data_IF_205017702914
#
_entry.id   IF_205017702914
#
_cell.length_a   1.000
_cell.length_b   1.000
_cell.length_c   1.000
_cell.angle_alpha   90.00
_cell.angle_beta   90.00
_cell.angle_gamma   90.00
#
_symmetry.space_group_name_H-M   'P 1'
#
loop_
_entity.id
_entity.type
_entity.pdbx_description
1 polymer ?
#
# COMPACT_ATOMS: atom_id res chain seq x y z
N UNK A 1 -10.83 -26.52 1.72
CA UNK A 1 -11.48 -28.10 1.82
C UNK A 1 -12.53 -28.67 2.96
N UNK A 2 -12.18 -28.62 3.93
CA UNK A 2 -13.18 -28.85 5.34
C UNK A 2 -14.53 -28.48 4.90
N UNK A 3 -15.12 -27.71 4.14
CA UNK A 3 -16.55 -27.50 3.68
C UNK A 3 -17.12 -27.95 2.73
N UNK A 4 -16.38 -28.36 1.76
CA UNK A 4 -16.79 -29.42 0.84
C UNK A 4 -17.01 -30.73 1.10
N UNK A 5 -16.25 -31.51 2.15
CA UNK A 5 -16.28 -32.88 2.99
C UNK A 5 -17.58 -32.97 3.90
N UNK A 6 -17.77 -31.81 4.57
CA UNK A 6 -18.65 -31.23 5.96
C UNK A 6 -20.40 -31.18 4.79
N UNK A 7 -20.44 -30.55 3.57
CA UNK A 7 -21.58 -30.58 2.98
C UNK A 7 -21.76 -31.95 1.59
N UNK A 8 -20.43 -32.86 1.54
CA UNK A 8 -20.72 -34.02 0.51
C UNK A 8 -21.99 -34.79 0.99
N UNK A 9 -22.63 -35.30 1.74
CA UNK A 9 -24.12 -36.18 1.70
C UNK A 9 -25.41 -34.87 1.15
N UNK A 10 -25.42 -33.68 1.53
CA UNK A 10 -26.10 -33.01 0.72
C UNK A 10 -26.28 -32.74 -0.87
N UNK A 11 -24.98 -32.44 -1.11
CA UNK A 11 -24.30 -32.41 -2.27
C UNK A 11 -24.48 -34.00 -3.55
N UNK A 12 -24.51 -34.93 -2.51
CA UNK A 12 -24.78 -36.57 -3.34
C UNK A 12 -25.94 -36.20 -3.00
N UNK A 13 -27.35 -36.01 -2.30
CA UNK A 13 -28.67 -35.90 -2.55
C UNK A 13 -28.94 -35.09 -3.27
N UNK A 14 -28.43 -33.80 -3.52
CA UNK A 14 -29.02 -33.09 -4.67
C UNK A 14 -29.18 -33.27 -5.73
N UNK A 15 -27.57 -33.52 -6.43
CA UNK A 15 -26.99 -34.26 -7.74
C UNK A 15 -25.80 -35.26 -7.20
N UNK A 16 -26.31 -36.60 -7.81
CA UNK A 16 -25.61 -37.62 -7.02
C UNK A 16 -24.37 -37.82 -8.46
N UNK A 17 -24.44 -37.23 -9.79
CA UNK A 17 -23.51 -37.39 -10.84
C UNK A 17 -22.98 -35.87 -11.00
N UNK A 18 -22.87 -35.24 -9.98
CA UNK A 18 -22.27 -33.76 -10.10
C UNK A 18 -21.07 -34.14 -10.04
N UNK A 19 -20.11 -33.45 -10.92
CA UNK A 19 -18.06 -33.05 -11.24
C UNK A 19 -17.72 -32.74 -10.06
N UNK A 20 -18.39 -32.38 -8.77
CA UNK A 20 -18.06 -31.87 -7.30
C UNK A 20 -17.82 -33.58 -6.89
N UNK A 21 -19.04 -33.98 -6.85
CA UNK A 21 -19.16 -35.33 -6.20
C UNK A 21 -18.63 -36.34 -7.01
N UNK A 22 -18.73 -36.75 -8.22
CA UNK A 22 -17.53 -37.48 -8.67
C UNK A 22 -15.99 -37.10 -8.66
N UNK A 23 -15.60 -36.03 -8.41
CA UNK A 23 -14.31 -36.05 -8.33
C UNK A 23 -13.91 -36.06 -7.22
N UNK A 24 -14.58 -36.05 -6.08
CA UNK A 24 -14.62 -36.26 -4.61
C UNK A 24 -14.42 -37.74 -4.34
N UNK A 25 -15.59 -38.13 -4.94
CA UNK A 25 -15.16 -39.82 -4.92
C UNK A 25 -13.83 -40.47 -5.57
N UNK A 26 -13.58 -40.24 -6.66
CA UNK A 26 -12.44 -40.53 -7.49
C UNK A 26 -11.28 -39.98 -6.77
N UNK A 27 -10.74 -39.24 -6.12
CA UNK A 27 -9.89 -38.88 -5.42
C UNK A 27 -9.84 -39.75 -4.12
N UNK A 28 -10.69 -39.48 -3.57
CA UNK A 28 -10.91 -41.00 -2.27
C UNK A 28 -10.64 -42.41 -2.40
N UNK A 29 -11.23 -42.87 -3.76
CA UNK A 29 -10.86 -44.01 -4.06
C UNK A 29 -9.62 -44.36 -4.60
N UNK A 30 -8.42 -43.11 -5.22
CA UNK A 30 -7.41 -43.02 -5.75
C UNK A 30 -6.40 -43.07 -4.49
N UNK A 31 -6.58 -42.66 -3.72
CA UNK A 31 -6.21 -42.59 -1.72
C UNK A 31 -6.52 -43.85 -1.24
N UNK A 32 -6.89 -44.79 -1.72
CA UNK A 32 -7.24 -45.97 -1.02
C UNK A 32 -8.52 -46.21 0.37
N UNK A 33 -9.20 -44.80 0.09
CA UNK A 33 -10.21 -44.41 1.09
C UNK A 33 -11.44 -45.13 0.02
N UNK A 34 -12.73 -45.35 1.39
CA UNK A 34 -14.14 -45.96 0.44
C UNK A 34 -15.21 -44.88 0.94
N UNK A 35 -16.29 -44.68 0.00
CA UNK A 35 -17.40 -43.58 0.48
C UNK A 35 -18.04 -43.04 1.81
N UNK A 36 -17.88 -44.64 2.24
CA UNK A 36 -18.38 -44.75 3.63
C UNK A 36 -17.70 -43.88 4.61
N UNK A 37 -16.30 -44.03 4.53
CA UNK A 37 -15.70 -43.28 5.50
C UNK A 37 -15.57 -41.27 5.12
N UNK A 38 -15.68 -41.06 3.61
CA UNK A 38 -16.13 -39.94 3.20
C UNK A 38 -17.34 -39.48 4.59
N UNK A 39 -18.69 -40.17 3.93
CA UNK A 39 -19.31 -39.80 4.96
C UNK A 39 -19.56 -39.83 6.55
N UNK A 40 -18.71 -41.09 7.12
CA UNK A 40 -18.45 -40.69 8.18
C UNK A 40 -17.41 -39.32 9.08
N UNK A 41 -16.56 -39.02 7.79
CA UNK A 41 -16.06 -37.74 8.38
C UNK A 41 -16.75 -36.49 7.95
N UNK A 42 -17.66 -36.49 7.32
CA UNK A 42 -18.85 -35.45 6.66
C UNK A 42 -19.93 -35.19 8.57
N UNK A 43 -20.12 -36.75 9.12
CA UNK A 43 -21.33 -36.93 9.98
C UNK A 43 -20.54 -35.50 11.05
N UNK A 44 -19.15 -36.40 11.04
CA UNK A 44 -18.19 -35.95 12.48
C UNK A 44 -18.07 -34.41 12.17
N UNK A 45 -17.80 -33.90 11.46
CA UNK A 45 -17.88 -32.35 10.78
C UNK A 45 -18.88 -32.01 10.82
N UNK A 46 -20.30 -32.26 11.08
CA UNK A 46 -21.28 -32.09 11.25
C UNK A 46 -21.94 -32.23 12.85
N UNK A 47 -21.23 -32.79 13.52
CA UNK A 47 -21.60 -33.19 14.72
C UNK A 47 -20.55 -32.05 15.68
N UNK A 48 -19.19 -31.70 15.19
CA UNK A 48 -18.81 -30.56 15.68
C UNK A 48 -19.00 -29.41 15.82
N UNK A 49 -19.89 -28.94 14.67
CA UNK A 49 -20.20 -27.32 14.99
C UNK A 49 -21.88 -27.69 15.61
N UNK A 50 -22.18 -28.65 15.74
CA UNK A 50 -23.25 -29.04 16.96
C UNK A 50 -23.36 -28.85 18.30
N UNK A 51 -22.28 -28.79 19.11
CA UNK A 51 -22.09 -28.19 20.22
C UNK A 51 -22.61 -27.00 20.98
N UNK A 52 -23.69 -26.41 20.50
CA UNK A 52 -24.30 -25.37 21.51
C UNK A 52 -25.08 -26.24 22.56
N UNK A 53 -25.29 -25.41 23.70
CA UNK A 53 -25.82 -26.33 24.85
C UNK A 53 -26.96 -26.37 24.89
N UNK A 54 -27.67 -27.56 25.02
CA UNK A 54 -29.38 -27.42 25.11
C UNK A 54 -29.65 -27.09 26.54
N UNK A 55 -30.83 -26.26 26.33
CA UNK A 55 -31.69 -25.25 26.88
C UNK A 55 -33.12 -25.76 26.27
N UNK A 56 -33.71 -27.03 27.18
CA UNK A 56 -34.68 -27.37 27.98
C UNK A 56 -35.14 -26.21 28.15
N UNK A 57 -36.59 -25.88 27.69
CA UNK A 57 -37.85 -25.50 28.29
C UNK A 57 -38.89 -24.62 27.10
N UNK A 58 -40.12 -26.11 26.49
CA UNK A 58 -41.30 -25.68 26.81
C UNK A 58 -41.90 -24.84 27.04
N UNK A 59 -42.88 -24.46 25.45
CA UNK A 59 -44.30 -24.16 25.13
C UNK A 59 -44.28 -22.79 24.79
N UNK A 60 -45.41 -22.46 23.71
CA UNK A 60 -46.02 -21.61 23.33
C UNK A 60 -46.65 -20.82 23.77
N UNK A 61 -46.35 -19.27 22.90
CA UNK A 61 -47.76 -18.08 22.85
C UNK A 61 -46.29 -17.35 21.64
N UNK A 62 -47.28 -16.91 20.49
CA UNK A 62 -47.29 -15.79 19.43
C UNK A 62 -45.92 -15.64 19.26
N UNK A 63 -45.16 -15.62 18.33
CA UNK A 63 -43.73 -15.36 17.50
C UNK A 63 -44.09 -13.51 17.36
N UNK A 64 -43.70 -12.79 18.03
CA UNK A 64 -43.34 -11.57 17.64
C UNK A 64 -41.69 -11.14 16.68
N UNK A 65 -42.36 -11.31 15.47
CA UNK A 65 -41.71 -11.48 14.17
C UNK A 65 -40.31 -10.51 14.33
N UNK A 66 -40.47 -9.32 15.63
CA UNK A 66 -39.51 -8.41 15.78
C UNK A 66 -37.90 -8.72 16.31
N UNK A 67 -38.32 -10.31 17.46
CA UNK A 67 -37.53 -10.71 17.90
C UNK A 67 -36.73 -11.95 16.90
N UNK A 68 -37.20 -12.64 16.03
CA UNK A 68 -36.44 -13.18 15.15
C UNK A 68 -35.15 -12.65 14.34
N UNK A 69 -33.96 -13.30 14.61
CA UNK A 69 -32.78 -13.12 14.79
C UNK A 69 -32.49 -12.84 13.30
N UNK A 70 -32.96 -13.02 12.21
CA UNK A 70 -32.54 -12.84 11.08
C UNK A 70 -33.16 -11.24 10.94
N UNK A 71 -34.28 -10.75 11.22
CA UNK A 71 -34.32 -9.38 10.93
C UNK A 71 -33.73 -8.22 12.14
N UNK A 72 -33.07 -9.03 13.27
CA UNK A 72 -32.32 -7.95 14.22
C UNK A 72 -31.11 -7.83 13.58
N UNK A 73 -30.23 -9.22 13.01
CA UNK A 73 -29.44 -9.11 11.75
C UNK A 73 -29.52 -8.02 10.50
N UNK A 74 -30.89 -7.96 9.92
CA UNK A 74 -30.87 -7.06 8.65
C UNK A 74 -31.26 -5.73 9.28
N UNK A 75 -31.51 -5.12 10.34
CA UNK A 75 -31.84 -3.96 11.19
C UNK A 75 -30.43 -3.66 11.58
N UNK A 76 -29.46 -4.63 12.25
CA UNK A 76 -27.93 -4.25 12.25
C UNK A 76 -27.04 -3.96 10.99
N UNK A 77 -27.26 -4.69 9.96
CA UNK A 77 -26.63 -4.50 8.37
C UNK A 77 -27.36 -2.82 7.86
N UNK A 78 -28.78 -2.60 7.92
CA UNK A 78 -29.11 -1.34 7.26
C UNK A 78 -28.39 -0.45 8.59
N UNK A 79 -28.20 -0.57 9.74
CA UNK A 79 -27.46 0.77 10.58
C UNK A 79 -26.04 0.79 10.11
N UNK A 80 -25.43 0.00 9.50
CA UNK A 80 -24.05 0.04 9.31
C UNK A 80 -24.13 0.39 8.40
N UNK A 81 -25.00 0.27 7.07
CA UNK A 81 -24.79 0.56 5.85
C UNK A 81 -24.90 2.12 6.52
N UNK A 82 -26.34 2.90 6.80
CA UNK A 82 -26.25 4.00 7.01
C UNK A 82 -25.17 4.78 7.80
N UNK A 83 -24.80 4.59 8.76
CA UNK A 83 -23.08 4.92 9.09
C UNK A 83 -22.35 4.88 8.14
N UNK A 84 -21.70 4.29 6.80
CA UNK A 84 -21.26 3.90 6.09
C UNK A 84 -21.37 4.95 5.36
N UNK A 85 -22.66 5.32 4.58
CA UNK A 85 -23.18 6.50 3.83
C UNK A 85 -23.17 7.44 4.63
N UNK A 86 -23.01 8.02 5.71
CA UNK A 86 -23.13 9.10 6.55
C UNK A 86 -21.29 9.82 6.20
N UNK A 87 -20.49 8.73 6.42
CA UNK A 87 -19.12 9.05 6.93
C UNK A 87 -18.72 9.32 4.99
N UNK A 88 -19.05 8.38 4.40
CA UNK A 88 -18.86 8.78 3.20
C UNK A 88 -19.65 10.34 2.61
N UNK A 89 -20.63 10.52 3.08
CA UNK A 89 -21.52 12.05 2.46
C UNK A 89 -20.33 13.40 3.16
N UNK A 90 -20.02 13.06 4.60
CA UNK A 90 -19.25 13.97 5.00
C UNK A 90 -17.86 14.61 4.82
N UNK A 91 -17.32 13.00 4.44
CA UNK A 91 -15.88 12.98 3.49
C UNK A 91 -16.20 13.89 2.61
N UNK A 92 -17.10 13.54 1.59
CA UNK A 92 -17.58 14.13 0.25
C UNK A 92 -17.79 15.71 0.61
N UNK A 93 -18.05 15.98 1.41
CA UNK A 93 -19.04 17.50 1.71
C UNK A 93 -17.37 18.32 2.43
N UNK A 94 -16.28 17.18 2.43
CA UNK A 94 -15.00 18.16 3.11
C UNK A 94 -14.36 17.97 1.84
N UNK A 95 -14.30 17.03 0.67
CA UNK A 95 -13.65 17.34 -0.29
C UNK A 95 -14.42 18.04 -1.54
N UNK A 96 -15.37 18.43 -1.38
CA UNK A 96 -15.95 19.31 -2.27
C UNK A 96 -15.76 20.46 -1.57
N UNK A 97 -15.95 21.09 -0.33
CA UNK A 97 -15.65 22.14 0.09
C UNK A 97 -13.58 22.48 0.01
N UNK A 98 -12.68 21.78 0.03
CA UNK A 98 -11.61 22.11 -0.72
C UNK A 98 -11.64 22.19 -1.72
N UNK A 99 -11.71 21.47 -2.92
CA UNK A 99 -11.92 21.71 -4.22
C UNK A 99 -12.55 23.06 -4.60
N UNK A 100 -13.77 23.98 -3.62
CA UNK A 100 -14.67 25.08 -4.10
C UNK A 100 -13.73 26.10 -3.91
N UNK A 101 -13.13 25.75 -2.53
CA UNK A 101 -12.13 26.99 -1.73
C UNK A 101 -10.60 27.03 -2.92
N UNK A 102 -10.33 25.98 -3.58
CA UNK A 102 -9.21 25.81 -4.42
C UNK A 102 -9.57 27.01 -5.22
N UNK A 103 -11.05 26.31 -6.28
CA UNK A 103 -11.40 26.94 -7.52
C UNK A 103 -11.64 28.53 -7.71
N UNK A 104 -11.81 29.33 -6.04
CA UNK A 104 -12.19 30.05 -6.01
C UNK A 104 -10.45 31.13 -5.79
N UNK A 105 -9.51 30.82 -5.85
CA UNK A 105 -8.30 31.36 -6.25
C UNK A 105 -7.75 30.60 -7.62
N UNK A 106 -8.39 32.04 -8.56
CA UNK A 106 -7.77 33.05 -9.71
C UNK A 106 -8.14 32.17 -11.45
N UNK A 107 -8.22 33.32 -11.84
CA UNK A 107 -8.01 34.24 -12.41
C UNK A 107 -8.81 35.41 -13.57
N UNK A 108 -8.92 36.29 -14.17
CA UNK A 108 -7.53 37.50 -13.46
C UNK A 108 -8.12 38.61 -14.22
N UNK A 109 -7.90 40.43 -13.49
CA UNK A 109 -7.75 41.24 -13.79
C UNK A 109 -7.16 42.33 -14.38
N UNK A 110 -6.42 43.14 -15.19
CA UNK A 110 -5.60 43.91 -15.08
C UNK A 110 -5.98 45.53 -14.73
N UNK A 111 -5.04 46.35 -14.06
CA UNK A 111 -4.50 47.51 -14.70
C UNK A 111 -3.75 48.48 -13.39
N UNK A 112 -2.99 48.84 -14.24
CA UNK A 112 -1.80 50.08 -13.54
C UNK A 112 -2.08 51.09 -12.14
N UNK A 113 -1.07 51.10 -11.78
CA UNK A 113 -0.30 52.48 -11.29
C UNK A 113 0.97 51.92 -10.59
N UNK A 114 2.16 53.30 -10.50
CA UNK A 114 3.37 53.09 -9.81
C UNK A 114 3.09 54.07 -8.73
N UNK A 115 4.34 53.56 -7.62
CA UNK A 115 4.83 54.04 -7.07
C UNK A 115 6.38 54.14 -5.50
N UNK A 116 6.91 54.45 -5.31
CA UNK A 116 8.17 54.03 -4.77
C UNK A 116 8.01 53.45 -3.27
N UNK A 117 9.35 52.67 -3.03
CA UNK A 117 9.32 53.08 -1.60
C UNK A 117 10.36 51.51 -1.59
N UNK A 118 11.48 52.06 -1.21
CA UNK A 118 12.74 51.41 -0.66
C UNK A 118 12.45 50.57 0.43
N UNK A 119 12.94 49.31 0.93
CA UNK A 119 12.97 48.18 1.77
C UNK A 119 13.00 46.71 0.80
N UNK A 120 14.20 46.47 1.53
CA UNK A 120 14.86 45.27 1.53
C UNK A 120 13.87 44.02 1.41
N UNK A 121 14.09 42.53 0.66
CA UNK A 121 13.05 41.85 0.16
C UNK A 121 12.98 40.83 1.65
N UNK A 122 11.59 40.94 1.88
CA UNK A 122 11.32 39.77 2.88
C UNK A 122 11.47 38.15 2.29
N UNK A 123 12.00 37.93 2.84
CA UNK A 123 12.20 36.02 2.54
C UNK A 123 11.07 35.67 2.47
N UNK A 124 10.07 35.97 1.45
CA UNK A 124 8.72 35.07 1.03
C UNK A 124 9.25 33.74 0.90
N UNK A 125 9.09 32.83 2.07
CA UNK A 125 8.57 31.48 1.92
C UNK A 125 7.58 30.87 1.29
N UNK A 126 7.65 30.86 -0.24
CA UNK A 126 6.74 30.57 -0.80
C UNK A 126 6.59 29.22 -0.95
N UNK A 127 5.04 29.11 0.28
CA UNK A 127 4.70 27.99 0.53
C UNK A 127 3.54 27.24 0.00
N UNK A 128 3.86 27.45 -1.71
CA UNK A 128 2.92 26.66 -2.13
C UNK A 128 3.26 25.01 -1.93
N UNK A 129 2.12 24.45 -1.49
CA UNK A 129 2.53 22.96 -1.11
C UNK A 129 3.22 22.13 -2.04
N UNK A 130 4.88 22.55 -1.70
CA UNK A 130 5.71 21.87 -2.80
C UNK A 130 5.82 20.49 -2.77
N UNK A 131 5.44 20.05 -4.48
CA UNK A 131 5.77 18.68 -4.67
C UNK A 131 6.73 18.37 -4.00
N UNK A 132 6.35 17.34 -2.80
CA UNK A 132 7.77 16.67 -2.01
C UNK A 132 9.14 17.02 -3.08
N UNK A 133 10.20 17.23 -2.63
CA UNK A 133 11.88 17.51 -3.43
C UNK A 133 12.30 15.98 -2.99
N UNK A 134 12.90 15.44 -4.45
CA UNK A 134 13.10 14.13 -4.06
C UNK A 134 14.55 14.14 -3.14
N UNK A 135 15.36 15.65 -2.39
CA UNK A 135 16.19 15.12 -1.26
C UNK A 135 15.07 15.58 -0.45
N UNK A 136 13.87 15.80 -0.25
CA UNK A 136 13.11 15.93 1.21
C UNK A 136 12.55 14.06 1.78
N UNK A 137 12.06 13.76 0.02
CA UNK A 137 12.19 12.23 -0.28
C UNK A 137 13.71 11.55 1.22
N UNK A 138 14.79 11.65 0.32
CA UNK A 138 15.76 11.10 1.08
C UNK A 138 15.74 11.54 2.49
N UNK A 139 15.84 13.05 3.02
CA UNK A 139 15.84 13.43 3.97
C UNK A 139 15.11 12.85 5.37
N UNK A 140 13.72 12.19 4.93
CA UNK A 140 12.68 12.14 5.55
C UNK A 140 12.90 10.71 5.64
N UNK A 141 13.26 9.94 4.87
CA UNK A 141 14.01 8.52 5.28
C UNK A 141 15.02 7.98 6.19
N UNK A 142 15.99 8.80 5.83
CA UNK A 142 17.13 8.44 6.61
C UNK A 142 17.86 9.25 8.22
N UNK A 143 17.06 10.93 8.34
CA UNK A 143 17.11 11.69 8.98
C UNK A 143 15.97 11.97 10.00
N UNK A 144 14.63 11.74 9.88
CA UNK A 144 13.80 11.75 10.06
C UNK A 144 13.45 11.19 11.30
N UNK A 145 12.56 11.84 12.48
CA UNK A 145 12.59 10.61 13.89
C UNK A 145 11.49 10.66 14.11
N UNK A 146 10.23 9.92 14.45
CA UNK A 146 10.56 8.34 14.18
C UNK A 146 10.92 7.91 12.28
N UNK A 147 12.17 7.30 12.43
CA UNK A 147 12.37 7.02 10.93
C UNK A 147 11.63 6.37 10.46
N UNK A 148 11.09 6.29 9.08
CA UNK A 148 10.35 6.36 8.03
C UNK A 148 9.68 4.83 8.30
N UNK A 149 11.14 3.85 7.48
CA UNK A 149 10.71 2.60 8.05
C UNK A 149 10.63 1.93 8.80
N UNK A 150 10.83 2.59 10.05
CA UNK A 150 10.16 1.91 11.21
C UNK A 150 9.00 2.40 11.78
N UNK A 151 7.70 3.38 10.98
CA UNK A 151 7.03 3.94 11.14
C UNK A 151 5.62 2.59 10.81
N UNK A 152 5.08 1.86 12.30
CA UNK A 152 4.29 0.99 11.77
C UNK A 152 2.88 1.54 11.35
N UNK A 153 2.48 2.88 11.52
CA UNK A 153 1.31 3.54 11.27
C UNK A 153 0.81 3.30 9.84
N UNK A 154 -0.38 2.81 9.59
CA UNK A 154 -1.00 2.53 8.31
C UNK A 154 -1.63 3.38 7.83
N UNK A 155 -1.65 4.49 8.37
CA UNK A 155 -2.07 5.81 7.79
C UNK A 155 -0.99 6.57 6.61
N UNK A 156 0.18 6.19 7.19
CA UNK A 156 1.68 6.61 6.54
C UNK A 156 1.89 5.29 5.83
N UNK A 157 1.71 4.29 5.20
CA UNK A 157 1.40 2.90 4.44
C UNK A 157 2.27 3.12 3.43
N UNK A 158 0.75 4.21 2.69
CA UNK A 158 1.27 4.84 1.36
C UNK A 158 2.85 5.56 1.27
N UNK A 159 2.52 6.22 2.06
CA UNK A 159 3.72 7.36 1.48
C UNK A 159 5.19 6.84 2.03
N UNK A 160 5.50 5.55 3.00
CA UNK A 160 6.21 5.55 2.86
C UNK A 160 6.72 4.58 1.89
N UNK A 161 5.92 3.21 1.13
CA UNK A 161 6.35 2.83 0.11
C UNK A 161 6.63 3.85 -0.85
N UNK A 162 5.69 4.82 -1.66
CA UNK A 162 6.22 5.92 -1.99
C UNK A 162 7.95 6.54 -2.08
N UNK A 163 8.37 6.66 -0.54
CA UNK A 163 9.26 7.33 -0.22
C UNK A 163 10.55 6.35 -0.43
N UNK A 164 9.79 5.19 0.14
CA UNK A 164 11.26 4.07 -0.30
C UNK A 164 11.41 3.66 -1.82
N UNK A 165 10.52 4.03 -2.31
CA UNK A 165 10.84 3.74 -3.91
C UNK A 165 11.53 4.83 -4.66
N UNK A 166 11.32 6.15 -4.06
CA UNK A 166 12.33 7.39 -4.52
C UNK A 166 13.82 7.33 -3.81
N UNK A 167 13.94 6.94 -2.64
CA UNK A 167 15.26 6.57 -2.38
C UNK A 167 15.80 5.25 -3.14
N UNK A 168 14.81 4.21 -3.11
CA UNK A 168 15.71 3.22 -4.15
C UNK A 168 16.46 3.64 -5.42
N UNK A 169 15.57 4.63 -6.34
CA UNK A 169 15.59 4.72 -7.40
C UNK A 169 16.62 6.16 -7.27
N UNK A 170 16.92 6.96 -5.92
CA UNK A 170 18.24 7.91 -6.17
C UNK A 170 19.44 7.03 -5.53
N UNK A 171 19.46 6.02 -4.88
CA UNK A 171 20.49 5.00 -4.60
C UNK A 171 21.56 4.59 -5.86
N UNK A 172 20.63 4.27 -7.19
CA UNK A 172 21.26 3.92 -7.79
C UNK A 172 22.57 5.16 -8.62
N UNK A 173 22.11 6.36 -8.51
CA UNK A 173 22.52 7.73 -9.03
C UNK A 173 23.80 7.58 -8.18
N UNK A 174 24.10 7.50 -6.77
CA UNK A 174 24.90 7.70 -5.90
C UNK A 174 26.36 6.95 -6.67
N UNK A 175 27.44 7.97 -6.16
CA UNK A 175 28.91 7.23 -6.01
C UNK A 175 29.16 6.33 -6.24
N UNK A 176 30.36 5.56 -6.55
CA UNK A 176 30.87 3.83 -6.56
C UNK A 176 31.05 3.85 -4.94
N UNK A 177 31.11 4.31 -4.09
CA UNK A 177 31.10 4.60 -2.55
C UNK A 177 30.29 5.26 -1.87
N UNK A 178 29.28 5.01 -0.73
CA UNK A 178 28.47 5.73 0.01
C UNK A 178 28.25 5.27 1.31
N UNK A 179 28.43 5.71 2.04
CA UNK A 179 28.61 4.87 3.95
C UNK A 179 27.86 6.13 4.10
N UNK A 180 26.75 6.00 4.96
CA UNK A 180 26.18 6.63 5.45
C UNK A 180 26.28 6.17 7.33
N UNK A 181 27.10 6.92 8.21
CA UNK A 181 27.01 6.28 9.77
C UNK A 181 25.80 6.69 10.61
N UNK A 182 25.14 6.48 10.82
CA UNK A 182 24.45 6.61 12.14
C UNK A 182 24.83 7.17 13.31
N UNK A 183 25.70 6.79 13.78
CA UNK A 183 26.98 7.35 14.72
C UNK A 183 27.44 8.61 14.71
N UNK A 184 27.56 8.77 13.51
CA UNK A 184 28.42 9.86 13.09
C UNK A 184 28.10 11.24 13.40
N UNK A 185 28.54 12.32 13.69
CA UNK A 185 28.06 13.49 14.14
C UNK A 185 27.72 14.53 13.12
N UNK A 186 28.65 14.15 11.77
CA UNK A 186 27.71 14.60 10.73
C UNK A 186 26.74 13.48 9.51
N UNK A 187 26.05 13.18 10.50
CA UNK A 187 25.52 11.75 9.33
C UNK A 187 24.27 12.78 9.03
N UNK A 188 23.62 13.65 9.28
CA UNK A 188 22.66 14.17 8.98
C UNK A 188 23.02 15.33 7.64
N UNK A 189 24.54 16.25 8.17
CA UNK A 189 25.13 17.25 6.48
C UNK A 189 25.20 15.72 5.60
N UNK A 190 25.82 14.36 5.87
CA UNK A 190 26.07 13.83 4.89
C UNK A 190 24.52 13.20 4.14
N UNK A 191 23.60 13.03 4.69
CA UNK A 191 22.79 12.49 4.22
C UNK A 191 22.45 13.73 3.35
N UNK A 192 22.25 15.21 3.91
CA UNK A 192 21.88 16.21 3.25
C UNK A 192 22.57 16.40 1.65
N UNK A 193 23.86 16.15 1.83
CA UNK A 193 25.20 16.68 0.49
C UNK A 193 24.81 14.97 -0.16
N UNK A 194 24.39 13.89 0.01
CA UNK A 194 24.41 12.46 -0.91
C UNK A 194 22.70 12.56 -1.70
N UNK A 195 21.96 12.97 -0.63
CA UNK A 195 20.26 13.47 -1.05
C UNK A 195 20.59 14.15 -2.40
N UNK A 196 21.18 15.09 -2.09
CA UNK A 196 21.42 16.35 -3.19
C UNK A 196 22.38 15.83 -4.18
N UNK A 197 23.58 15.12 -4.24
CA UNK A 197 24.02 14.84 -5.24
C UNK A 197 23.21 13.98 -5.78
N UNK A 198 22.51 12.77 -5.12
CA UNK A 198 21.66 11.68 -6.29
C UNK A 198 20.00 12.00 -6.86
N UNK A 199 19.90 13.53 -6.14
CA UNK A 199 18.90 14.18 -7.04
C UNK A 199 19.52 14.91 -8.24
N UNK A 200 20.56 15.58 -8.31
CA UNK A 200 20.96 16.13 -9.45
C UNK A 200 21.35 15.45 -10.14
N UNK A 201 22.10 14.31 -10.12
CA UNK A 201 22.75 13.27 -10.83
C UNK A 201 21.08 12.57 -11.53
N UNK A 202 20.09 12.27 -10.90
CA UNK A 202 18.58 11.51 -11.14
C UNK A 202 18.26 12.80 -12.25
N UNK A 203 18.08 14.17 -11.88
CA UNK A 203 17.64 14.86 -12.93
C UNK A 203 18.25 15.53 -14.33
N UNK A 204 19.37 14.86 -13.90
CA UNK A 204 20.43 14.82 -15.03
C UNK A 204 20.08 13.86 -15.98
N UNK A 205 20.31 12.79 -15.76
CA UNK A 205 19.63 11.51 -16.26
C UNK A 205 18.55 11.84 -17.06
N UNK A 206 17.52 12.18 -16.25
CA UNK A 206 15.54 12.37 -16.77
C UNK A 206 15.95 13.37 -18.03
N UNK A 207 16.60 14.27 -17.93
CA UNK A 207 17.44 15.54 -18.89
C UNK A 207 17.68 14.85 -20.32
N UNK A 208 18.43 13.78 -19.90
CA UNK A 208 19.09 13.10 -21.31
C UNK A 208 17.92 11.93 -21.86
N UNK A 209 16.79 11.72 -20.92
CA UNK A 209 15.94 10.89 -21.71
C UNK A 209 14.98 11.63 -22.63
N UNK A 210 14.82 12.83 -22.35
CA UNK A 210 13.90 14.14 -22.65
C UNK A 210 12.65 14.03 -21.85
N UNK A 211 12.61 13.36 -20.66
CA UNK A 211 11.84 13.92 -19.10
C UNK A 211 12.36 14.87 -18.41
N UNK A 212 10.95 15.95 -18.33
CA UNK A 212 10.99 17.16 -17.58
C UNK A 212 10.41 16.68 -16.66
N UNK A 213 10.99 15.98 -15.67
CA UNK A 213 10.12 15.43 -14.34
C UNK A 213 10.97 16.29 -13.27
N UNK A 214 9.99 16.81 -12.15
CA UNK A 214 10.90 17.71 -11.45
C UNK A 214 9.86 17.26 -9.89
N UNK A 215 8.58 16.62 -9.69
CA UNK A 215 8.16 16.21 -8.60
C UNK A 215 8.50 14.47 -8.24
N UNK A 216 8.87 14.41 -6.82
CA UNK A 216 8.60 12.68 -6.72
C UNK A 216 7.69 11.85 -7.50
N UNK A 217 6.17 12.18 -7.37
CA UNK A 217 5.87 11.30 -8.09
C UNK A 217 6.07 11.36 -9.64
N UNK A 218 6.61 12.67 -10.07
CA UNK A 218 6.43 12.31 -11.70
C UNK A 218 7.42 11.70 -11.82
N UNK A 219 8.86 12.18 -10.90
CA UNK A 219 9.93 11.05 -11.18
C UNK A 219 9.71 9.69 -10.95
N UNK A 220 9.07 9.46 -10.13
CA UNK A 220 8.64 8.07 -9.85
C UNK A 220 7.78 7.79 -11.01
N UNK A 221 6.92 8.10 -11.53
CA UNK A 221 6.19 7.73 -12.68
C UNK A 221 7.48 7.55 -13.98
N UNK A 222 8.09 8.39 -14.59
CA UNK A 222 9.14 8.50 -15.49
C UNK A 222 9.89 6.94 -15.49
N UNK A 223 10.66 7.20 -14.16
CA UNK A 223 12.04 6.34 -13.47
C UNK A 223 10.98 4.66 -13.53
N UNK A 224 9.67 4.42 -13.56
CA UNK A 224 9.48 3.03 -13.57
C UNK A 224 9.38 2.57 -15.05
N UNK A 225 8.82 4.09 -16.16
CA UNK A 225 8.77 3.31 -17.48
C UNK A 225 9.73 3.72 -18.27
N UNK A 226 11.13 3.85 -17.62
CA UNK A 226 12.64 3.71 -17.98
C UNK A 226 13.25 2.51 -17.18
N UNK A 227 12.96 1.78 -16.16
CA UNK A 227 13.31 0.85 -15.38
C UNK A 227 12.71 -0.26 -16.64
N UNK A 228 11.33 -0.25 -16.93
CA UNK A 228 10.63 -1.29 -17.62
C UNK A 228 11.49 -1.49 -19.33
N UNK A 229 11.94 -0.27 -19.46
CA UNK A 229 12.60 0.14 -20.89
C UNK A 229 13.91 -0.20 -21.03
N UNK A 230 14.61 -0.68 -19.48
CA UNK A 230 15.90 -1.46 -19.22
C UNK A 230 16.77 -0.38 -19.46
N UNK A 231 16.39 1.20 -19.28
CA UNK A 231 17.50 2.44 -19.48
C UNK A 231 18.19 2.21 -18.39
N UNK A 232 17.45 1.55 -17.33
CA UNK A 232 18.17 1.40 -15.95
C UNK A 232 18.92 0.04 -15.49
N UNK A 233 19.23 -0.69 -16.27
CA UNK A 233 20.03 -2.00 -15.93
C UNK A 233 21.09 -2.16 -15.56
N UNK A 234 22.14 -0.80 -16.51
CA UNK A 234 23.44 -0.55 -16.41
C UNK A 234 23.86 -0.23 -14.75
N UNK A 235 23.06 0.87 -14.52
CA UNK A 235 22.88 1.42 -12.85
C UNK A 235 22.44 0.69 -11.82
N UNK A 236 21.19 -0.14 -11.89
CA UNK A 236 21.13 -1.38 -11.37
C UNK A 236 22.16 -2.68 -11.35
N UNK A 237 22.78 -2.70 -12.31
CA UNK A 237 24.02 -3.86 -12.27
C UNK A 237 25.30 -3.40 -11.52
N UNK A 238 25.45 -1.88 -11.67
CA UNK A 238 26.37 -1.26 -10.99
C UNK A 238 26.30 -1.35 -9.26
N UNK A 239 24.90 -1.05 -9.28
CA UNK A 239 24.62 -0.79 -7.40
C UNK A 239 24.76 -2.23 -7.21
N UNK A 240 24.55 -3.68 -7.51
CA UNK A 240 24.13 -4.51 -6.78
C UNK A 240 26.08 -5.40 -6.66
N UNK A 241 27.06 -4.54 -7.47
CA UNK A 241 28.44 -4.93 -8.17
C UNK A 241 29.16 -4.77 -6.60
N UNK A 242 28.65 -3.24 -6.18
CA UNK A 242 29.12 -1.69 -5.33
C UNK A 242 28.80 -2.78 -4.17
N UNK A 243 27.45 -3.39 -3.68
CA UNK A 243 26.90 -4.37 -2.54
C UNK A 243 27.50 -5.59 -2.19
N UNK A 244 27.94 -6.24 -3.33
CA UNK A 244 28.73 -7.23 -2.79
C UNK A 244 29.99 -7.39 -2.46
N UNK A 245 30.88 -6.24 -3.20
CA UNK A 245 32.20 -5.06 -3.00
C UNK A 245 32.20 -4.77 -1.59
N UNK A 246 30.86 -4.89 -0.71
CA UNK A 246 30.53 -3.75 0.85
C UNK A 246 31.29 -2.58 0.72
N UNK A 247 30.92 -1.75 -0.39
CA UNK A 247 31.21 -0.43 -0.54
C UNK A 247 30.14 0.38 -0.34
N UNK A 248 29.03 -0.07 0.32
CA UNK A 248 27.65 0.47 1.02
C UNK A 248 27.57 0.19 1.57
N UNK A 249 27.48 1.42 2.76
CA UNK A 249 27.40 1.60 3.88
C UNK A 249 25.79 2.04 3.97
N UNK A 250 24.50 0.98 4.14
CA UNK A 250 23.12 1.49 4.37
C UNK A 250 22.61 1.64 5.30
N UNK A 251 22.17 2.24 6.60
CA UNK A 251 21.83 1.97 7.72
C UNK A 251 20.14 1.39 7.46
N UNK A 252 19.86 1.11 6.29
CA UNK A 252 18.31 0.97 5.96
C UNK A 252 18.20 -0.62 5.85
N UNK A 253 17.54 -1.16 6.58
CA UNK A 253 17.59 -2.99 6.37
C UNK A 253 17.61 -3.15 5.21
N UNK A 254 18.19 -3.91 4.56
CA UNK A 254 18.15 -4.73 3.65
C UNK A 254 17.03 -4.93 2.81
N UNK A 255 16.00 -5.20 3.03
CA UNK A 255 14.67 -5.59 2.84
C UNK A 255 14.10 -4.47 2.17
N UNK A 256 14.54 -3.21 2.32
CA UNK A 256 14.12 -1.91 1.74
C UNK A 256 14.84 -1.89 0.59
N UNK A 257 15.85 -2.24 0.29
CA UNK A 257 17.09 -2.10 -0.87
C UNK A 257 16.92 -3.22 -2.51
N UNK A 258 16.28 -4.35 -1.52
CA UNK A 258 15.98 -5.56 -2.39
C UNK A 258 14.75 -4.99 -3.33
N UNK A 259 14.53 -4.05 -3.84
CA UNK A 259 13.01 -3.32 -4.83
C UNK A 259 13.00 -3.32 -6.27
N UNK A 260 14.53 -3.63 -6.43
CA UNK A 260 14.68 -4.16 -7.77
C UNK A 260 14.69 -5.29 -8.05
N UNK A 261 14.15 -6.39 -7.35
CA UNK A 261 14.31 -7.32 -7.78
C UNK A 261 12.18 -8.05 -7.89
N UNK A 262 11.67 -7.17 -6.65
CA UNK A 262 10.13 -7.34 -7.22
C UNK A 262 9.53 -6.71 -8.01
N UNK A 263 10.24 -6.04 -9.18
CA UNK A 263 9.76 -5.01 -10.40
C UNK A 263 9.79 -6.18 -11.30
N UNK A 264 10.40 -7.06 -11.32
CA UNK A 264 10.68 -8.29 -12.38
C UNK A 264 9.75 -9.20 -12.30
N UNK A 265 8.45 -8.76 -12.66
CA UNK A 265 7.32 -9.92 -13.49
C UNK A 265 6.96 -9.40 -14.26
N UNK A 266 6.71 -9.23 -15.72
CA UNK A 266 5.86 -9.04 -16.68
C UNK A 266 4.32 -10.08 -16.40
#
# INVERSE_FOLDING_TARGET
MAYLLRHYPELKSLVSDGLAVQRMEACTIKKGFCVSELLAWSSHLGTCASTKPENTNTTDAATDITTHPIFLHQAALIEQLIQVNQKLDTRLSTMEANIYNKSKRTPPGDDASEDAGNGEPPVKRRRTSAATSLKDAWFSWYAQKPQMWSSTDATTKQKRSNTKLVVAFMKLFLDESFVLDEKSPQYRDDVLELGAAAEKELLSFLREHEVNARGAHNVLKSMRKLYKAGHLNAFARRYNQLQAAGRIGDPAPAHTTNILGEISTP
#
